data_IF_165670795590
#
_entry.id   IF_165670795590
#
_cell.length_a   1.000
_cell.length_b   1.000
_cell.length_c   1.000
_cell.angle_alpha   90.00
_cell.angle_beta   90.00
_cell.angle_gamma   90.00
#
_symmetry.space_group_name_H-M   'P 1'
#
loop_
_entity.id
_entity.type
_entity.pdbx_description
1 polymer ?
#
# COMPACT_ATOMS: atom_id res chain seq x y z
N UNK A 1 38.34 19.62 6.74
CA UNK A 1 36.37 20.14 7.08
C UNK A 1 35.91 18.71 6.78
N UNK A 2 35.04 18.74 8.19
CA UNK A 2 34.06 17.36 7.83
C UNK A 2 32.43 17.32 6.88
N UNK A 3 32.76 16.78 6.13
CA UNK A 3 31.35 16.57 5.35
C UNK A 3 30.09 16.77 6.24
N UNK A 4 29.64 17.53 5.89
CA UNK A 4 28.11 17.52 6.11
C UNK A 4 27.52 16.23 6.46
N UNK A 5 26.77 15.82 7.75
CA UNK A 5 26.31 14.44 7.83
C UNK A 5 25.47 14.16 7.01
N UNK A 6 25.12 13.39 6.22
CA UNK A 6 23.83 12.56 5.34
C UNK A 6 22.45 13.54 6.36
N UNK A 7 21.60 14.46 5.57
CA UNK A 7 20.68 14.83 6.34
C UNK A 7 19.62 13.16 5.92
N UNK A 8 19.60 12.45 6.80
CA UNK A 8 18.96 10.78 7.19
C UNK A 8 17.44 11.38 6.47
N UNK A 9 17.59 10.74 5.13
CA UNK A 9 16.68 11.03 4.38
C UNK A 9 15.21 10.05 5.05
N UNK A 10 14.56 10.87 5.87
CA UNK A 10 13.21 10.72 6.89
C UNK A 10 12.12 9.22 6.02
N UNK A 11 12.08 8.33 6.38
CA UNK A 11 11.71 7.14 5.67
C UNK A 11 9.91 7.06 6.39
N UNK A 12 9.07 6.70 5.60
CA UNK A 12 7.61 6.32 6.25
C UNK A 12 6.82 4.90 5.71
N UNK A 13 6.46 4.61 6.43
CA UNK A 13 5.46 3.15 6.11
C UNK A 13 3.73 3.68 4.97
N UNK A 14 4.13 3.83 4.46
CA UNK A 14 2.72 3.47 3.40
C UNK A 14 1.87 2.39 3.33
N UNK A 15 0.49 1.98 4.02
CA UNK A 15 0.03 0.81 4.04
C UNK A 15 -1.59 1.11 3.26
N UNK A 16 -1.59 0.54 2.00
CA UNK A 16 -2.35 0.83 1.21
C UNK A 16 -3.74 -0.61 0.90
N UNK A 17 -4.56 0.14 1.66
CA UNK A 17 -5.99 -0.65 1.58
C UNK A 17 -6.42 -1.99 1.66
N UNK A 18 -5.75 -2.42 3.30
CA UNK A 18 -5.39 -3.20 4.31
C UNK A 18 -6.52 -3.52 5.08
N UNK A 19 -8.01 -4.00 4.14
CA UNK A 19 -9.64 -3.68 4.48
C UNK A 19 -10.06 -4.92 4.63
N UNK A 20 -11.08 -5.17 5.06
CA UNK A 20 -11.25 -6.81 5.67
C UNK A 20 -12.16 -7.34 4.21
N UNK A 21 -12.88 -6.36 3.23
CA UNK A 21 -13.21 -7.17 1.91
C UNK A 21 -12.47 -7.65 1.02
N UNK A 22 -11.32 -7.61 1.42
CA UNK A 22 -10.14 -8.07 0.53
C UNK A 22 -9.61 -9.62 1.39
N UNK A 23 -9.71 -10.03 2.68
CA UNK A 23 -9.64 -11.11 3.20
C UNK A 23 -10.51 -11.86 2.85
N UNK A 24 -10.52 -13.13 3.52
CA UNK A 24 -11.53 -14.28 3.39
C UNK A 24 -13.06 -14.23 4.35
N UNK A 25 -13.41 -14.49 3.32
CA UNK A 25 -15.07 -14.08 4.19
C UNK A 25 -15.81 -12.81 3.72
N UNK A 26 -15.15 -11.81 2.88
CA UNK A 26 -14.90 -10.60 2.87
C UNK A 26 -15.57 -10.25 1.13
N UNK A 27 -16.23 -9.01 0.93
CA UNK A 27 -16.96 -9.10 -0.67
C UNK A 27 -16.07 -8.87 -2.17
N UNK A 28 -14.69 -8.78 -1.63
CA UNK A 28 -13.46 -8.97 -2.71
C UNK A 28 -12.38 -9.75 -2.41
N UNK A 29 -12.57 -10.79 -2.13
CA UNK A 29 -11.70 -12.19 -1.24
C UNK A 29 -10.07 -11.82 -2.33
N UNK A 30 -8.73 -11.78 -1.96
CA UNK A 30 -7.86 -11.91 -2.77
C UNK A 30 -6.74 -13.10 -2.73
N UNK A 31 -6.24 -13.45 -3.81
CA UNK A 31 -5.29 -14.88 -3.24
C UNK A 31 -4.17 -14.09 -2.36
N UNK A 32 -3.73 -14.94 -0.99
CA UNK A 32 -2.79 -14.60 -0.53
C UNK A 32 -2.82 -13.18 -0.01
N UNK A 33 -4.14 -12.76 0.86
CA UNK A 33 -4.46 -11.72 1.54
C UNK A 33 -4.13 -12.09 2.73
N UNK A 34 -4.21 -13.18 3.81
CA UNK A 34 -3.59 -13.57 5.05
C UNK A 34 -2.37 -13.09 5.17
N UNK A 35 -1.71 -13.85 4.38
CA UNK A 35 -0.11 -13.93 4.26
C UNK A 35 0.91 -12.37 3.89
N UNK A 36 0.18 -11.81 2.88
CA UNK A 36 0.87 -10.77 2.42
C UNK A 36 0.49 -9.48 4.27
N UNK A 37 -1.11 -9.65 4.53
CA UNK A 37 -1.40 -8.90 5.97
C UNK A 37 -0.46 -9.26 7.32
N UNK A 38 0.27 -10.86 6.89
CA UNK A 38 1.23 -10.60 8.13
C UNK A 38 2.29 -9.99 8.13
N UNK A 39 2.74 -9.99 6.81
CA UNK A 39 4.33 -9.18 6.42
C UNK A 39 4.03 -7.72 6.55
N UNK A 40 2.82 -7.43 5.84
CA UNK A 40 2.75 -6.05 6.31
C UNK A 40 2.60 -5.57 7.80
N UNK A 41 1.91 -6.58 8.45
CA UNK A 41 1.85 -6.29 10.09
C UNK A 41 3.32 -6.49 11.12
N UNK A 42 4.35 -7.35 10.27
CA UNK A 42 5.68 -7.51 10.34
C UNK A 42 6.49 -5.73 10.19
N UNK A 43 6.44 -5.64 8.92
CA UNK A 43 6.89 -4.14 8.97
C UNK A 43 5.99 -2.97 9.41
N UNK A 44 4.83 -3.31 9.67
CA UNK A 44 4.04 -2.16 10.65
C UNK A 44 5.04 -2.19 11.96
N UNK A 45 5.13 -3.05 12.78
CA UNK A 45 5.52 -3.46 13.72
C UNK A 45 7.27 -2.70 14.00
N UNK A 46 7.64 -3.02 13.17
CA UNK A 46 9.38 -2.74 13.06
C UNK A 46 9.24 -1.69 13.45
N UNK A 47 8.70 0.35 12.09
CA UNK A 47 8.15 0.75 12.14
C UNK A 47 7.67 1.52 13.25
N UNK A 48 7.02 0.99 13.79
CA UNK A 48 6.23 1.21 15.47
C UNK A 48 7.49 1.29 16.33
N UNK A 49 7.96 0.37 16.05
CA UNK A 49 9.28 -0.15 17.14
C UNK A 49 10.09 1.59 16.83
N UNK A 50 11.07 1.97 15.64
CA UNK A 50 12.11 2.72 15.65
C UNK A 50 11.45 4.19 16.01
N UNK A 51 10.14 4.14 15.92
CA UNK A 51 9.39 5.50 15.63
C UNK A 51 9.27 6.18 15.02
N UNK A 52 9.24 5.63 13.23
CA UNK A 52 9.01 5.72 12.10
C UNK A 52 7.86 6.20 11.92
N UNK A 53 7.20 7.36 11.18
CA UNK A 53 5.76 7.26 10.54
C UNK A 53 5.59 6.35 9.63
N UNK A 54 3.79 6.28 10.17
CA UNK A 54 3.25 5.03 9.50
C UNK A 54 1.47 5.74 9.09
N UNK A 55 1.55 5.95 7.82
CA UNK A 55 0.69 6.35 6.86
C UNK A 55 0.03 5.36 6.23
N UNK A 56 -1.46 5.00 6.97
CA UNK A 56 -2.59 4.48 6.70
C UNK A 56 -3.83 4.73 5.50
N UNK A 57 -3.72 3.87 4.36
CA UNK A 57 -4.84 4.64 3.15
C UNK A 57 -5.81 3.35 2.89
N UNK A 58 -6.93 4.26 3.39
CA UNK A 58 -8.55 3.74 3.74
C UNK A 58 -9.30 3.88 2.33
N UNK A 59 -10.06 2.68 1.24
CA UNK A 59 -10.15 2.98 0.72
C UNK A 59 -11.76 2.99 0.76
N UNK A 60 -13.11 3.89 -0.02
CA UNK A 60 -14.64 3.95 0.38
C UNK A 60 -14.20 3.92 -1.32
N UNK A 61 -15.52 3.04 -1.66
CA UNK A 61 -16.26 3.17 -2.93
C UNK A 61 -17.09 3.89 -2.82
N UNK A 62 -17.02 4.74 -3.78
CA UNK A 62 -18.44 5.96 -3.98
C UNK A 62 -19.19 5.77 -4.74
N UNK A 63 -18.54 5.16 -6.05
CA UNK A 63 -19.31 4.88 -7.26
C UNK A 63 -20.86 4.11 -7.34
N UNK A 64 -21.37 4.52 -7.71
CA UNK A 64 -22.64 3.73 -8.15
C UNK A 64 -22.67 1.93 -8.31
N UNK A 65 -23.48 0.96 -7.42
CA UNK A 65 -23.25 -0.28 -8.09
C UNK A 65 -21.84 -0.64 -7.43
N UNK A 66 -20.95 -0.24 -6.33
CA UNK A 66 -20.18 -0.80 -5.95
C UNK A 66 -20.13 -1.85 -4.98
N UNK A 67 -19.44 -3.10 -4.67
CA UNK A 67 -19.85 -4.30 -4.21
C UNK A 67 -19.20 -4.61 -2.93
N UNK A 68 -17.97 -3.54 -3.32
CA UNK A 68 -17.30 -3.66 -2.08
C UNK A 68 -16.63 -2.33 -1.44
N UNK A 69 -16.05 -2.15 0.04
CA UNK A 69 -15.56 -1.30 0.72
C UNK A 69 -16.67 0.16 0.42
N UNK A 70 -17.76 -0.71 0.87
CA UNK A 70 -19.01 0.50 0.45
C UNK A 70 -18.90 1.42 2.80
N UNK A 71 -19.14 2.35 2.59
CA UNK A 71 -18.93 3.26 3.29
C UNK A 71 -19.70 3.24 4.63
N UNK A 72 -18.93 2.62 5.58
CA UNK A 72 -20.11 2.22 6.65
C UNK A 72 -20.31 0.94 7.45
N UNK A 73 -19.58 0.13 6.53
CA UNK A 73 -19.49 -1.48 6.46
C UNK A 73 -18.19 -1.94 7.07
N UNK A 74 -18.59 -3.35 7.69
CA UNK A 74 -17.28 -3.95 8.43
C UNK A 74 -16.50 -4.21 7.08
N UNK A 75 -16.79 -4.87 6.08
CA UNK A 75 -15.61 -4.79 4.69
C UNK A 75 -15.15 -3.71 4.63
N UNK A 76 -15.53 -2.01 4.94
CA UNK A 76 -14.72 -1.47 4.53
C UNK A 76 -13.40 -1.10 5.17
N UNK A 77 -13.51 -1.27 6.73
CA UNK A 77 -12.75 -1.24 7.80
C UNK A 77 -11.59 -1.80 7.77
N UNK A 78 -10.35 -1.19 8.00
CA UNK A 78 -8.97 -1.63 8.06
C UNK A 78 -8.94 -3.01 8.75
N UNK A 79 -8.16 -3.93 8.49
CA UNK A 79 -7.94 -5.13 8.57
C UNK A 79 -7.33 -5.43 9.86
N UNK A 80 -7.82 -6.38 10.86
CA UNK A 80 -6.96 -6.23 11.88
C UNK A 80 -5.69 -6.65 11.85
N UNK A 81 -4.86 -6.61 10.73
CA UNK A 81 -3.39 -6.66 10.79
C UNK A 81 -2.61 -5.90 10.39
N UNK A 82 -3.74 -4.44 10.14
CA UNK A 82 -3.12 -3.05 9.83
C UNK A 82 -3.77 -2.15 10.98
N UNK A 83 -4.56 -2.31 11.80
CA UNK A 83 -5.20 -1.43 12.83
C UNK A 83 -4.14 -0.15 13.00
N UNK A 84 -4.35 0.89 12.47
CA UNK A 84 -3.99 2.12 12.95
C UNK A 84 -3.83 2.51 14.78
N UNK A 85 -2.87 3.30 15.43
CA UNK A 85 -2.53 3.41 16.64
C UNK A 85 -3.59 4.80 16.03
N UNK A 86 -4.01 5.96 17.04
CA UNK A 86 -4.24 6.83 17.42
C UNK A 86 -3.45 8.18 16.94
N UNK A 87 -2.04 7.58 17.10
CA UNK A 87 -1.23 8.93 16.77
C UNK A 87 -0.90 8.80 15.38
N UNK A 88 -1.41 7.81 14.34
CA UNK A 88 -1.05 7.08 12.87
C UNK A 88 -1.38 7.99 12.32
N UNK A 89 -1.49 8.35 11.33
CA UNK A 89 -2.72 9.15 10.41
C UNK A 89 -2.97 7.79 8.95
N UNK A 90 -4.56 8.11 9.18
CA UNK A 90 -5.59 7.66 8.49
C UNK A 90 -5.86 8.59 6.75
N UNK A 91 -5.56 7.88 5.56
CA UNK A 91 -6.17 9.03 4.37
C UNK A 91 -7.45 8.14 3.85
N UNK A 92 -8.26 8.80 3.92
CA UNK A 92 -9.39 7.88 3.00
C UNK A 92 -9.22 8.68 1.42
N UNK A 93 -9.52 7.69 0.56
CA UNK A 93 -9.89 7.92 -0.88
C UNK A 93 -11.25 7.05 -1.06
N UNK A 94 -10.70 7.46 -2.26
CA UNK A 94 -11.96 7.21 -3.66
C UNK A 94 -11.39 6.19 -5.03
N UNK A 95 -10.22 6.63 -5.47
CA UNK A 95 -9.60 6.52 -6.70
C UNK A 95 -8.98 5.67 -5.73
N UNK A 96 -8.17 4.63 -6.99
CA UNK A 96 -6.79 3.68 -7.12
C UNK A 96 -5.60 4.47 -6.57
N UNK A 97 -4.84 5.85 -7.20
CA UNK A 97 -4.87 6.19 -6.82
C UNK A 97 -4.21 6.88 -5.51
N UNK A 98 -3.65 6.40 -4.53
CA UNK A 98 -3.95 7.12 -3.03
C UNK A 98 -3.31 8.37 -2.64
N UNK A 99 -2.68 9.48 -4.26
CA UNK A 99 -2.52 10.89 -4.38
C UNK A 99 -3.60 11.76 -4.38
N UNK A 100 -4.35 10.61 -5.56
CA UNK A 100 -5.73 11.74 -6.35
C UNK A 100 -6.91 12.29 -5.33
N UNK A 101 -7.03 13.33 -4.67
CA UNK A 101 -7.67 14.28 -4.36
C UNK A 101 -7.86 13.88 -2.98
N UNK A 102 -6.93 13.34 -2.42
CA UNK A 102 -6.39 13.16 -1.18
C UNK A 102 -5.15 14.23 -0.81
N UNK A 103 -4.91 14.32 0.76
CA UNK A 103 -4.03 15.18 1.59
C UNK A 103 -2.84 14.51 1.76
N UNK A 104 -2.52 13.10 1.29
CA UNK A 104 -1.33 12.69 1.56
C UNK A 104 -0.04 12.89 1.20
N UNK A 105 -0.23 13.67 0.19
CA UNK A 105 1.69 14.13 -0.40
C UNK A 105 1.45 15.64 0.36
N UNK A 106 0.42 16.38 0.78
CA UNK A 106 1.12 17.30 1.56
C UNK A 106 1.59 16.83 3.18
N UNK A 107 0.77 15.89 3.33
CA UNK A 107 1.16 15.34 5.08
C UNK A 107 2.61 14.58 5.11
N UNK A 108 2.92 14.28 4.14
CA UNK A 108 4.15 13.50 3.54
C UNK A 108 5.14 14.20 3.90
N UNK A 109 5.33 15.52 2.73
CA UNK A 109 5.57 16.96 2.88
C UNK A 109 6.22 17.71 4.32
N UNK A 110 4.86 17.49 4.82
CA UNK A 110 4.97 18.42 6.29
C UNK A 110 5.53 17.21 7.06
N UNK A 111 5.97 16.06 7.01
CA UNK A 111 6.69 15.29 7.88
C UNK A 111 8.07 15.15 7.55
N UNK A 112 8.26 16.11 6.50
CA UNK A 112 9.43 15.58 5.76
C UNK A 112 9.75 14.37 4.76
N UNK A 113 8.62 13.56 4.35
CA UNK A 113 9.01 12.00 4.14
C UNK A 113 10.05 12.42 2.87
N UNK A 114 10.98 11.80 2.52
CA UNK A 114 11.39 11.70 1.19
C UNK A 114 11.64 9.90 0.67
N UNK A 115 11.74 9.24 1.60
CA UNK A 115 11.56 7.75 1.21
C UNK A 115 9.88 6.76 2.15
N UNK A 116 9.31 6.07 0.57
CA UNK A 116 8.54 5.67 1.11
C UNK A 116 8.35 4.05 1.08
N UNK A 117 8.44 3.08 2.54
CA UNK A 117 8.03 1.58 2.17
C UNK A 117 6.30 1.38 2.24
N UNK A 118 6.48 0.44 0.92
CA UNK A 118 4.77 0.83 0.75
C UNK A 118 4.41 -0.83 0.47
N UNK A 119 3.55 -1.19 1.57
CA UNK A 119 2.96 -2.68 1.50
C UNK A 119 0.97 -2.44 1.37
N UNK A 120 0.57 -3.54 0.52
CA UNK A 120 -0.91 -3.26 1.24
C UNK A 120 -1.65 -3.95 -0.52
N UNK A 121 -3.17 -3.38 -0.88
CA UNK A 121 -3.64 -4.40 -1.73
C UNK A 121 -4.51 -3.01 -2.91
N UNK A 122 -4.92 -3.16 -4.03
CA UNK A 122 -4.19 -4.79 -4.67
C UNK A 122 -3.15 -4.54 -5.48
N UNK A 123 -2.16 -5.35 -5.54
CA UNK A 123 -0.84 -5.08 -6.51
C UNK A 123 -1.22 -4.49 -8.09
N UNK A 124 -2.15 -4.99 -8.52
CA UNK A 124 -2.33 -4.31 -9.87
C UNK A 124 -2.89 -3.00 -9.72
N UNK A 125 -3.37 -2.40 -8.86
CA UNK A 125 -4.32 -1.38 -9.02
C UNK A 125 -3.79 -0.11 -7.98
N UNK A 126 -4.17 -0.53 -6.57
CA UNK A 126 -4.11 0.55 -5.94
C UNK A 126 -2.53 0.95 -5.57
N UNK A 127 -2.38 -0.04 -5.32
CA UNK A 127 -0.51 -0.34 -5.04
C UNK A 127 0.36 0.54 -6.29
N UNK A 128 0.42 -0.43 -7.63
CA UNK A 128 0.69 0.35 -8.94
C UNK A 128 0.26 1.58 -8.88
N UNK A 129 -0.57 2.32 -8.91
CA UNK A 129 -1.18 3.59 -8.93
C UNK A 129 -0.70 4.29 -8.23
N UNK A 130 -0.35 4.07 -7.20
CA UNK A 130 0.29 4.71 -6.40
C UNK A 130 1.40 4.69 -6.31
N UNK A 131 2.68 3.34 -6.44
CA UNK A 131 3.72 3.81 -6.66
C UNK A 131 4.16 4.39 -7.57
N UNK A 132 3.61 4.74 -9.06
CA UNK A 132 4.00 5.51 -9.83
C UNK A 132 4.23 6.73 -9.53
N UNK A 133 2.61 7.39 -9.19
CA UNK A 133 2.73 8.59 -8.56
C UNK A 133 3.55 8.55 -7.65
N UNK A 134 3.92 7.93 -6.59
CA UNK A 134 4.76 8.23 -5.57
C UNK A 134 6.17 8.51 -6.02
N UNK A 135 6.63 7.86 -7.22
CA UNK A 135 8.33 8.18 -7.82
C UNK A 135 8.14 9.01 -8.48
N UNK A 136 6.91 9.69 -9.18
CA UNK A 136 6.96 11.20 -10.26
C UNK A 136 7.03 12.18 -9.43
N UNK A 137 6.31 12.10 -7.93
CA UNK A 137 6.39 13.15 -7.06
C UNK A 137 7.61 13.51 -6.18
N UNK A 138 8.33 12.26 -6.95
CA UNK A 138 10.22 12.29 -6.60
C UNK A 138 10.69 11.20 -5.26
N UNK A 139 9.54 10.77 -4.51
CA UNK A 139 9.62 9.87 -3.04
C UNK A 139 10.81 8.44 -3.88
N UNK A 140 11.48 8.49 -3.07
CA UNK A 140 12.13 7.04 -3.21
C UNK A 140 11.27 5.94 -2.32
N UNK A 141 10.96 4.87 -3.45
CA UNK A 141 9.86 4.17 -2.76
C UNK A 141 10.60 2.55 -2.83
N UNK A 142 10.34 2.25 -1.57
CA UNK A 142 10.89 0.69 -1.75
C UNK A 142 9.15 -0.28 -1.07
N UNK A 143 8.54 -0.97 -2.22
CA UNK A 143 7.89 -1.83 -2.42
C UNK A 143 8.20 -3.09 -1.75
N UNK A 144 7.30 -3.69 -0.56
CA UNK A 144 7.22 -4.86 -0.12
C UNK A 144 6.40 -6.35 -0.87
N UNK A 145 6.86 -6.46 -1.55
CA UNK A 145 6.69 -8.19 -2.86
C UNK A 145 5.25 -8.81 -2.11
N UNK A 146 6.14 -9.19 -1.17
CA UNK A 146 5.35 -10.04 -0.03
C UNK A 146 4.70 -9.92 1.04
N UNK A 147 4.41 -8.34 1.21
CA UNK A 147 3.37 -7.86 1.62
C UNK A 147 1.99 -7.22 0.72
N UNK A 148 2.47 -7.44 -0.03
CA UNK A 148 1.05 -7.17 -1.31
C UNK A 148 0.63 -8.36 -1.76
N UNK A 149 -0.84 -8.43 -2.42
CA UNK A 149 -1.87 -9.41 -2.55
C UNK A 149 -2.48 -8.65 -4.03
N UNK A 150 -3.13 -9.97 -4.41
CA UNK A 150 -4.02 -9.91 -5.44
C UNK A 150 -5.16 -10.15 -6.12
N UNK A 151 -5.38 -10.43 -7.06
CA UNK A 151 -6.63 -11.44 -7.84
C UNK A 151 -6.03 -11.81 -9.02
N UNK A 152 -6.90 -13.22 -9.73
CA UNK A 152 -6.84 -13.34 -11.05
C UNK A 152 -7.58 -12.18 -12.09
N UNK A 153 -7.19 -12.23 -13.43
CA UNK A 153 -7.67 -10.99 -14.03
C UNK A 153 -8.11 -11.53 -15.32
N UNK A 154 -9.09 -11.06 -16.05
CA UNK A 154 -9.85 -11.79 -17.40
C UNK A 154 -8.97 -10.75 -18.59
N UNK A 155 -8.85 -11.36 -19.59
CA UNK A 155 -8.59 -10.42 -20.46
C UNK A 155 -8.30 -11.13 -21.80
N UNK A 156 -9.10 -11.03 -22.82
CA UNK A 156 -9.17 -11.04 -24.18
C UNK A 156 -9.92 -13.08 -24.34
N UNK A 157 -10.49 -12.99 -23.42
CA UNK A 157 -11.47 -14.41 -22.87
C UNK A 157 -10.46 -15.31 -22.20
N UNK A 158 -9.56 -14.94 -21.64
CA UNK A 158 -8.65 -15.89 -21.02
C UNK A 158 -8.56 -16.03 -19.21
N UNK A 159 -8.29 -16.53 -18.62
CA UNK A 159 -7.83 -15.99 -17.12
C UNK A 159 -6.76 -16.20 -16.42
N UNK A 160 -6.21 -15.06 -16.19
CA UNK A 160 -4.54 -14.32 -16.19
C UNK A 160 -4.52 -15.20 -14.38
N UNK A 161 -3.85 -15.99 -13.85
CA UNK A 161 -3.62 -16.28 -11.98
C UNK A 161 -3.07 -15.07 -11.67
N UNK A 162 -3.57 -14.71 -10.30
CA UNK A 162 -3.48 -13.90 -9.34
C UNK A 162 -1.84 -13.75 -9.20
N UNK A 163 -1.09 -14.91 -9.02
CA UNK A 163 0.42 -14.99 -9.03
C UNK A 163 1.19 -14.22 -10.12
N UNK A 164 0.52 -14.44 -12.06
CA UNK A 164 0.80 -14.13 -13.01
C UNK A 164 0.53 -12.27 -13.16
N UNK A 165 -0.48 -12.48 -12.37
CA UNK A 165 -0.87 -10.23 -12.53
C UNK A 165 0.14 -10.12 -11.70
N UNK A 166 -0.07 -10.39 -10.34
CA UNK A 166 1.13 -10.14 -8.91
C UNK A 166 2.69 -10.06 -9.55
N UNK A 167 2.98 -10.78 -10.13
CA UNK A 167 4.66 -10.80 -10.51
C UNK A 167 4.65 -10.10 -11.94
N UNK A 168 3.83 -9.93 -13.05
CA UNK A 168 4.07 -9.18 -13.87
C UNK A 168 4.41 -7.16 -13.42
N UNK A 169 3.03 -6.87 -12.51
CA UNK A 169 2.99 -5.58 -11.74
C UNK A 169 4.29 -5.56 -11.13
N UNK A 170 4.68 -6.81 -10.52
CA UNK A 170 5.94 -5.92 -9.50
C UNK A 170 7.33 -5.82 -10.36
N UNK A 171 7.48 -6.43 -11.31
CA UNK A 171 8.51 -6.77 -12.76
C UNK A 171 8.53 -5.29 -12.94
N UNK A 172 7.07 -4.60 -13.77
CA UNK A 172 6.94 -3.35 -14.55
C UNK A 172 7.14 -2.09 -13.21
N UNK A 173 7.08 -2.63 -11.80
CA UNK A 173 7.36 -1.58 -11.05
C UNK A 173 8.94 -1.10 -10.71
N UNK A 174 9.71 -2.48 -10.61
CA UNK A 174 10.83 -2.56 -10.32
C UNK A 174 12.02 -1.89 -10.82
N UNK A 175 13.13 -1.29 -10.47
CA UNK A 175 14.23 -1.03 -11.05
C UNK A 175 13.95 0.93 -11.20
N UNK A 176 12.60 1.09 -11.66
CA UNK A 176 12.17 2.61 -12.49
C UNK A 176 11.50 3.38 -11.48
N UNK A 177 10.18 2.65 -11.26
CA UNK A 177 9.38 3.90 -9.56
C UNK A 177 9.97 2.79 -8.28
N UNK A 178 9.88 1.67 -8.36
CA UNK A 178 10.35 1.44 -6.66
C UNK A 178 11.88 0.58 -7.25
N UNK A 179 12.37 -0.04 -5.62
CA UNK A 179 12.81 -0.47 -5.57
C UNK A 179 12.34 -2.06 -4.98
N UNK A 180 11.89 -3.05 -5.01
CA UNK A 180 10.86 -4.51 -5.08
C UNK A 180 11.94 -5.39 -4.17
N UNK A 181 11.51 -5.99 -3.01
CA UNK A 181 11.99 -6.21 -1.81
C UNK A 181 10.83 -7.11 -1.08
N UNK A 182 11.28 -8.36 -0.76
CA UNK A 182 10.72 -8.91 0.46
C UNK A 182 10.72 -8.53 1.96
N UNK A 183 9.89 -8.18 2.62
CA UNK A 183 9.43 -7.78 4.04
C UNK A 183 10.47 -7.75 5.07
N UNK A 184 11.58 -9.29 4.86
CA UNK A 184 12.70 -9.41 5.68
C UNK A 184 13.65 -8.76 5.08
N UNK A 185 14.03 -8.08 4.16
CA UNK A 185 15.10 -7.26 3.52
C UNK A 185 14.97 -6.02 4.02
N UNK A 186 14.17 -5.33 4.63
CA UNK A 186 14.43 -4.14 4.94
C UNK A 186 15.22 -3.89 6.07
#
# INVERSE_FOLDING_TARGET
MAEPAKQDERSALLIIDIQNDYFPGGAMELEGADAAGEKAAAALARFRKDGLPVFHVRHLSMRPGATFFIPGTQGADIHKSAVPLASETVIEKNFPNSFRNTTLDEKLKSAGIKNLVVAGMMTHMCVDASVRQAADLGYKVTLLADACATRAQKFGGETIPARQVHGAFLAALNGFYAKVVNANEL
#
